data_IF_085296187752
#
_entry.id   IF_085296187752
#
_cell.length_a   1.000
_cell.length_b   1.000
_cell.length_c   1.000
_cell.angle_alpha   90.00
_cell.angle_beta   90.00
_cell.angle_gamma   90.00
#
_symmetry.space_group_name_H-M   'P 1'
#
loop_
_entity.id
_entity.type
_entity.pdbx_description
1 polymer ?
#
# COMPACT_ATOMS: atom_id res chain seq x y z
N UNK A 1 -15.69 -1.15 -0.34
CA UNK A 1 -14.07 -0.94 -0.55
C UNK A 1 -14.03 -2.24 0.29
N UNK A 2 -12.64 -2.65 -0.23
CA UNK A 2 -11.56 -4.24 0.47
C UNK A 2 -10.32 -3.66 0.58
N UNK A 3 -9.08 -3.67 0.81
CA UNK A 3 -7.78 -3.66 1.09
C UNK A 3 -6.94 -4.95 0.30
N UNK A 4 -7.17 -5.04 -1.09
CA UNK A 4 -6.67 -6.06 -1.52
C UNK A 4 -4.92 -6.11 -1.87
N UNK A 5 -4.74 -7.08 -1.49
CA UNK A 5 -2.99 -7.04 -1.35
C UNK A 5 -2.12 -7.64 -2.67
N UNK A 6 -1.58 -7.76 -3.66
CA UNK A 6 -0.63 -8.26 -4.82
C UNK A 6 0.69 -8.46 -4.51
N UNK A 7 0.62 -9.72 -3.55
CA UNK A 7 2.00 -10.22 -3.30
C UNK A 7 2.85 -11.28 -4.16
N UNK A 8 3.99 -10.64 -4.18
CA UNK A 8 4.90 -11.61 -4.98
C UNK A 8 6.70 -11.12 -5.09
N UNK A 9 7.29 -11.75 -5.39
CA UNK A 9 8.87 -10.94 -5.76
C UNK A 9 8.83 -10.32 -6.33
N UNK A 10 10.40 -9.69 -6.79
CA UNK A 10 10.67 -8.60 -7.73
C UNK A 10 10.61 -9.57 -8.85
N UNK A 11 9.97 -9.10 -10.10
CA UNK A 11 10.12 -9.48 -11.47
C UNK A 11 8.61 -9.99 -11.63
N UNK A 12 7.92 -10.65 -10.82
CA UNK A 12 6.58 -11.23 -11.04
C UNK A 12 5.04 -11.02 -11.64
N UNK A 13 6.08 -9.32 -12.28
CA UNK A 13 4.52 -8.52 -12.69
C UNK A 13 3.65 -7.92 -12.08
N UNK A 14 4.06 -7.40 -10.89
CA UNK A 14 3.35 -6.55 -9.41
C UNK A 14 3.02 -5.20 -10.45
N UNK A 15 4.16 -4.52 -10.62
CA UNK A 15 4.25 -2.87 -11.48
C UNK A 15 3.64 -2.93 -12.43
N UNK A 16 4.22 -3.98 -13.58
CA UNK A 16 3.40 -4.11 -14.84
C UNK A 16 2.05 -3.83 -14.53
N UNK A 17 1.39 -4.97 -13.90
CA UNK A 17 0.08 -5.10 -13.79
C UNK A 17 -0.77 -3.76 -13.20
N UNK A 18 -0.07 -3.29 -12.15
CA UNK A 18 -0.46 -1.61 -11.83
C UNK A 18 -0.68 -0.81 -12.56
N UNK A 19 0.48 -0.98 -13.31
CA UNK A 19 0.66 0.27 -14.69
C UNK A 19 -0.25 -0.01 -15.94
N UNK A 20 -0.92 -1.36 -16.12
CA UNK A 20 -1.89 -1.43 -16.95
C UNK A 20 -3.02 -0.86 -15.95
N UNK A 21 -3.70 -1.24 -15.07
CA UNK A 21 -5.13 -1.01 -14.33
C UNK A 21 -4.61 0.79 -14.03
N UNK A 22 -3.67 1.24 -14.16
CA UNK A 22 -3.90 2.64 -13.79
C UNK A 22 -3.54 3.66 -15.13
N UNK A 23 -3.59 2.82 -16.27
CA UNK A 23 -3.58 3.19 -17.50
C UNK A 23 -2.33 3.84 -18.07
N UNK A 24 -1.42 3.91 -17.21
CA UNK A 24 -0.28 4.16 -17.87
C UNK A 24 0.45 2.64 -19.01
N UNK A 25 0.37 1.85 -18.99
CA UNK A 25 0.47 0.74 -20.04
C UNK A 25 -0.67 -0.06 -20.55
N UNK A 26 -0.31 0.33 -22.33
CA UNK A 26 -1.30 -0.60 -22.62
C UNK A 26 -0.97 -2.33 -22.57
N UNK A 27 -2.41 -3.14 -22.14
CA UNK A 27 -1.84 -4.66 -22.39
C UNK A 27 -2.03 -4.91 -23.55
N UNK A 28 -0.66 -5.77 -23.72
CA UNK A 28 -0.86 -6.35 -25.20
C UNK A 28 -1.62 -7.13 -25.93
N UNK A 29 -2.62 -7.84 -24.44
CA UNK A 29 -3.59 -8.47 -24.99
C UNK A 29 -4.63 -8.74 -23.77
N UNK A 30 -6.16 -9.31 -24.00
CA UNK A 30 -7.15 -9.23 -23.06
C UNK A 30 -7.88 -7.97 -22.47
N UNK A 31 -8.35 -8.18 -21.43
CA UNK A 31 -9.30 -6.88 -21.37
C UNK A 31 -9.01 -6.78 -19.38
N UNK A 32 -8.98 -5.52 -19.29
CA UNK A 32 -9.07 -4.92 -18.05
C UNK A 32 -9.37 -3.78 -17.55
N UNK A 33 -10.67 -4.25 -16.59
CA UNK A 33 -11.41 -2.68 -16.21
C UNK A 33 -10.44 -2.40 -14.93
N UNK A 34 -11.48 -0.85 -14.19
CA UNK A 34 -11.28 0.02 -12.91
C UNK A 34 -12.27 0.27 -12.49
N UNK A 35 -13.55 0.59 -11.72
CA UNK A 35 -14.14 1.12 -11.59
C UNK A 35 -15.16 0.94 -12.54
N UNK A 36 -15.31 -0.13 -13.26
CA UNK A 36 -16.29 -0.01 -14.38
C UNK A 36 -15.73 0.05 -15.36
N UNK A 37 -14.85 0.90 -16.11
CA UNK A 37 -14.34 1.13 -16.78
C UNK A 37 -13.17 0.55 -17.13
N UNK A 38 -13.82 0.35 -18.80
CA UNK A 38 -12.25 -0.11 -19.46
C UNK A 38 -10.97 0.48 -19.47
N UNK A 39 -9.95 -0.07 -19.65
CA UNK A 39 -8.72 0.63 -19.58
C UNK A 39 -7.83 1.28 -20.62
N UNK A 40 -8.52 0.59 -21.43
CA UNK A 40 -8.25 0.75 -23.10
C UNK A 40 -9.38 1.62 -23.70
N UNK A 41 -10.32 1.55 -23.49
CA UNK A 41 -11.45 2.49 -24.06
C UNK A 41 -11.73 3.66 -23.43
N UNK A 42 -11.83 3.49 -21.76
CA UNK A 42 -11.61 4.72 -20.85
C UNK A 42 -10.97 5.16 -20.37
N UNK A 43 -9.69 5.67 -20.72
CA UNK A 43 -8.78 5.61 -19.81
C UNK A 43 -8.99 6.89 -18.76
N UNK A 44 -9.33 8.05 -19.74
CA UNK A 44 -9.55 9.03 -18.94
C UNK A 44 -11.19 9.23 -17.70
N UNK A 45 -11.71 8.11 -17.96
CA UNK A 45 -12.50 7.83 -16.38
C UNK A 45 -11.85 7.18 -15.46
N UNK A 46 -11.41 6.02 -16.17
CA UNK A 46 -10.42 5.78 -15.31
C UNK A 46 -9.38 6.80 -14.18
N UNK A 47 -8.49 6.94 -14.85
CA UNK A 47 -7.61 8.23 -14.42
C UNK A 47 -8.93 9.18 -13.01
N UNK A 48 -10.02 9.41 -13.82
CA UNK A 48 -10.41 10.50 -12.40
C UNK A 48 -11.03 9.90 -11.21
N UNK A 49 -11.01 8.41 -11.27
CA UNK A 49 -11.82 7.81 -10.30
C UNK A 49 -10.07 6.98 -9.52
N UNK A 50 -9.18 6.78 -9.96
CA UNK A 50 -7.97 6.53 -9.37
C UNK A 50 -7.12 7.41 -8.65
N UNK A 51 -6.35 6.89 -7.59
CA UNK A 51 -5.09 7.53 -7.08
C UNK A 51 -4.18 6.35 -7.80
N UNK A 52 -2.59 6.96 -7.62
CA UNK A 52 -1.14 5.91 -7.95
C UNK A 52 -0.58 6.75 -7.20
N UNK A 53 0.00 5.69 -6.11
CA UNK A 53 1.57 6.21 -5.52
C UNK A 53 2.11 5.13 -5.75
N UNK A 54 3.72 5.88 -6.30
CA UNK A 54 4.66 4.61 -7.10
C UNK A 54 5.78 4.75 -5.51
N UNK A 55 5.97 3.07 -5.74
CA UNK A 55 7.59 3.17 -4.84
C UNK A 55 8.61 4.35 -5.11
N UNK A 56 8.72 5.12 -6.27
CA UNK A 56 9.60 6.19 -5.82
C UNK A 56 8.54 7.35 -5.73
N UNK A 57 8.75 8.04 -4.70
CA UNK A 57 8.63 9.46 -3.80
C UNK A 57 7.89 10.50 -5.19
N UNK A 58 6.67 10.57 -5.35
CA UNK A 58 6.78 11.24 -6.53
C UNK A 58 6.41 12.91 -6.13
N UNK A 59 6.78 13.48 -4.62
CA UNK A 59 6.37 14.88 -4.49
C UNK A 59 7.97 15.87 -5.05
N UNK A 60 8.20 16.81 -5.16
CA UNK A 60 8.84 17.62 -5.24
C UNK A 60 8.99 18.29 -3.68
N UNK A 61 10.91 17.73 -3.55
CA UNK A 61 11.04 17.79 -2.31
C UNK A 61 11.30 19.41 -1.94
N UNK A 62 11.22 20.33 -3.12
CA UNK A 62 11.93 21.73 -2.83
C UNK A 62 10.55 22.83 -2.82
N UNK A 63 9.51 21.83 -2.81
CA UNK A 63 7.64 23.03 -2.46
C UNK A 63 7.79 22.43 -1.03
N UNK A 64 6.95 23.19 -0.39
CA UNK A 64 6.25 22.66 0.95
C UNK A 64 5.02 21.35 0.36
N UNK A 65 4.99 20.87 2.09
CA UNK A 65 3.79 20.27 2.06
C UNK A 65 2.52 20.85 1.45
N UNK A 66 1.88 22.03 1.59
CA UNK A 66 0.65 22.49 0.94
C UNK A 66 0.91 22.78 -0.66
N UNK A 67 2.35 23.76 -0.58
CA UNK A 67 2.83 23.76 -2.44
C UNK A 67 2.27 22.44 -3.11
N UNK A 68 3.17 21.07 -2.85
CA UNK A 68 2.52 19.72 -3.58
C UNK A 68 1.14 19.18 -3.31
N UNK A 69 0.49 19.49 -2.48
CA UNK A 69 -0.65 19.53 -2.28
C UNK A 69 -1.71 20.66 -3.56
N UNK A 70 -1.13 22.09 -3.25
CA UNK A 70 -1.97 22.18 -3.85
C UNK A 70 -1.49 22.45 -5.71
N UNK A 71 -0.27 22.17 -6.07
CA UNK A 71 -0.28 21.42 -7.50
C UNK A 71 -0.73 20.32 -7.84
N UNK A 72 -0.87 19.24 -7.05
CA UNK A 72 -2.08 18.38 -7.12
C UNK A 72 -3.27 18.53 -7.38
N UNK A 73 -3.80 19.47 -6.33
CA UNK A 73 -4.74 19.78 -6.60
C UNK A 73 -5.44 20.57 -8.08
N UNK A 74 -4.49 21.51 -8.46
CA UNK A 74 -4.86 22.18 -10.03
C UNK A 74 -4.37 20.66 -11.17
N UNK A 75 -3.87 19.63 -10.91
CA UNK A 75 -3.41 18.64 -12.33
C UNK A 75 -4.85 18.21 -11.98
N UNK A 76 -5.17 17.83 -10.88
CA UNK A 76 -6.71 16.94 -10.50
C UNK A 76 -8.04 17.89 -10.97
N UNK A 77 -7.71 19.10 -11.46
CA UNK A 77 -8.93 20.21 -11.55
C UNK A 77 -9.71 19.93 -10.53
N UNK A 78 -9.22 20.07 -9.23
CA UNK A 78 -10.57 20.53 -8.33
C UNK A 78 -10.91 21.84 -8.29
N UNK A 79 -12.09 22.31 -8.05
CA UNK A 79 -12.40 23.59 -7.76
C UNK A 79 -11.69 24.52 -6.46
N UNK A 80 -11.78 25.57 -7.17
CA UNK A 80 -10.81 26.51 -6.41
C UNK A 80 -11.34 26.68 -5.08
N UNK A 81 -12.89 26.87 -4.77
CA UNK A 81 -13.24 26.90 -3.57
C UNK A 81 -12.98 25.72 -2.74
N UNK A 82 -12.72 24.65 -3.11
CA UNK A 82 -12.67 23.61 -2.44
C UNK A 82 -11.23 23.03 -2.19
N UNK A 83 -10.34 23.96 -3.07
CA UNK A 83 -8.98 23.55 -2.44
C UNK A 83 -8.10 23.65 -1.07
N UNK A 84 -8.80 24.11 -0.25
CA UNK A 84 -8.35 25.06 0.94
C UNK A 84 -8.42 23.71 1.56
N UNK A 85 -10.12 23.57 1.87
CA UNK A 85 -10.58 22.54 2.90
C UNK A 85 -10.12 21.36 2.40
N UNK A 86 -9.76 20.71 1.22
CA UNK A 86 -8.83 19.39 0.76
C UNK A 86 -7.73 19.31 1.32
N UNK A 87 -6.80 20.70 0.97
CA UNK A 87 -5.82 20.40 1.59
C UNK A 87 -5.71 20.38 3.49
N UNK A 88 -6.34 20.83 4.15
CA UNK A 88 -6.63 20.90 5.80
C UNK A 88 -6.93 19.07 5.97
N UNK A 89 -7.85 18.72 4.67
CA UNK A 89 -8.16 17.21 5.40
C UNK A 89 -7.28 16.24 4.95
N UNK A 90 -6.94 16.31 4.29
CA UNK A 90 -5.14 15.37 3.78
C UNK A 90 -4.41 15.80 4.87
N UNK A 91 -4.13 16.70 4.88
CA UNK A 91 -2.72 17.23 5.78
C UNK A 91 -2.82 16.75 7.38
N UNK A 92 -4.65 17.07 7.67
CA UNK A 92 -4.70 16.66 9.19
C UNK A 92 -4.86 14.91 9.14
N UNK A 93 -5.20 14.33 8.26
CA UNK A 93 -5.51 12.51 7.68
C UNK A 93 -4.20 12.06 7.89
N UNK A 94 -3.06 12.45 7.61
CA UNK A 94 -1.68 11.73 7.06
C UNK A 94 -0.48 12.70 8.38
N UNK A 95 -0.95 13.54 9.27
CA UNK A 95 -0.54 13.96 10.25
C UNK A 95 0.42 15.12 9.99
N UNK A 96 0.27 15.64 8.95
CA UNK A 96 1.28 16.97 9.04
C UNK A 96 0.96 18.30 8.64
N UNK A 97 -0.26 19.07 9.54
CA UNK A 97 -0.11 19.84 9.51
C UNK A 97 0.28 21.09 9.95
N UNK A 98 1.31 20.83 11.24
CA UNK A 98 2.00 21.37 11.70
C UNK A 98 3.50 21.52 11.23
N UNK A 99 3.81 20.99 10.61
CA UNK A 99 4.57 20.52 8.80
C UNK A 99 4.20 21.24 7.39
N UNK A 100 2.98 21.50 6.97
CA UNK A 100 2.78 21.83 5.71
C UNK A 100 2.93 23.39 5.47
N UNK A 101 3.85 24.03 6.04
CA UNK A 101 4.36 25.09 5.29
C UNK A 101 6.53 25.12 5.37
N UNK A 102 6.51 23.90 5.70
CA UNK A 102 7.76 23.43 5.42
C UNK A 102 8.22 22.85 4.18
N UNK A 103 9.31 22.63 4.00
CA UNK A 103 9.56 22.33 2.60
C UNK A 103 10.07 20.72 3.06
N UNK A 104 9.35 20.15 1.59
CA UNK A 104 9.56 18.62 1.42
C UNK A 104 11.03 17.93 2.09
N UNK A 105 11.75 18.55 1.10
CA UNK A 105 13.71 18.26 1.76
C UNK A 105 13.58 17.83 2.92
N UNK A 106 13.08 18.66 3.87
CA UNK A 106 13.23 18.36 5.14
C UNK A 106 12.59 16.93 5.84
N UNK A 107 11.89 16.64 5.20
CA UNK A 107 10.50 15.65 6.01
C UNK A 107 11.51 14.37 5.74
N UNK A 108 11.17 13.38 7.01
CA UNK A 108 11.79 11.90 7.19
C UNK A 108 11.29 11.49 5.96
N UNK A 109 11.72 9.94 5.78
CA UNK A 109 11.36 9.38 4.40
C UNK A 109 9.78 9.08 4.48
N UNK A 110 9.32 8.37 6.13
CA UNK A 110 8.24 8.50 6.60
C UNK A 110 7.24 9.80 6.47
N UNK A 111 7.67 11.06 6.41
CA UNK A 111 6.48 12.09 6.50
C UNK A 111 6.54 12.40 4.84
N UNK A 112 7.57 11.87 3.91
CA UNK A 112 7.55 12.37 2.62
C UNK A 112 6.69 11.24 2.05
N UNK A 113 6.46 9.68 2.48
CA UNK A 113 5.78 9.08 2.11
C UNK A 113 4.19 9.36 2.03
N UNK A 114 3.75 9.73 3.56
CA UNK A 114 3.04 10.05 4.44
C UNK A 114 2.18 11.19 2.93
N UNK A 115 3.18 12.87 2.62
CA UNK A 115 2.43 13.30 2.02
C UNK A 115 2.77 13.00 0.31
N UNK A 116 3.36 11.66 0.33
CA UNK A 116 2.79 11.09 -1.53
C UNK A 116 1.67 10.48 -1.25
N UNK A 117 1.30 9.66 -0.72
CA UNK A 117 -0.25 9.03 -0.45
C UNK A 117 -1.42 10.09 0.12
N UNK A 118 -1.09 11.80 0.58
CA UNK A 118 -1.72 12.59 0.77
C UNK A 118 -2.01 13.29 -0.91
N UNK A 119 -1.07 13.33 -1.61
CA UNK A 119 -1.36 14.02 -2.87
C UNK A 119 -2.03 12.55 -3.61
N UNK A 120 -1.75 11.09 -3.60
CA UNK A 120 -2.87 10.62 -4.21
C UNK A 120 -4.53 10.36 -4.20
N UNK A 121 -4.29 10.72 -2.46
CA UNK A 121 -5.85 11.64 -1.93
C UNK A 121 -6.65 12.51 -2.27
N UNK A 122 -6.16 13.41 -2.98
CA UNK A 122 -6.51 14.88 -2.47
C UNK A 122 -7.74 14.94 -3.48
N UNK A 123 -7.90 14.55 -4.83
CA UNK A 123 -8.75 14.27 -5.19
C UNK A 123 -10.16 13.31 -4.79
N UNK A 124 -10.20 12.97 -4.56
CA UNK A 124 -11.09 11.51 -3.23
C UNK A 124 -11.21 10.25 -4.88
N UNK A 125 -10.25 9.60 -5.17
CA UNK A 125 -10.52 8.34 -5.53
C UNK A 125 -11.11 7.47 -4.96
N UNK A 126 -12.16 6.41 -5.76
CA UNK A 126 -12.61 5.38 -5.73
C UNK A 126 -11.44 4.09 -5.66
N UNK A 127 -10.58 4.18 -6.31
CA UNK A 127 -9.75 3.28 -6.12
C UNK A 127 -8.04 3.96 -5.75
N UNK A 128 -7.48 3.37 -4.90
CA UNK A 128 -6.14 3.85 -4.52
C UNK A 128 -5.07 3.07 -4.49
N UNK A 129 -3.91 2.97 -5.32
CA UNK A 129 -2.92 2.03 -5.91
C UNK A 129 -1.74 2.25 -5.24
N UNK A 130 -1.48 1.64 -4.32
CA UNK A 130 -0.30 1.89 -3.65
C UNK A 130 0.82 0.65 -4.01
N UNK A 131 1.86 1.41 -5.11
CA UNK A 131 3.16 0.11 -5.77
C UNK A 131 3.87 0.48 -4.13
N UNK A 132 4.41 -0.94 -3.83
CA UNK A 132 5.27 -1.08 -2.74
C UNK A 132 5.42 -0.06 -1.57
N UNK A 133 4.36 0.12 -0.92
CA UNK A 133 4.50 2.01 0.19
C UNK A 133 5.32 2.08 1.46
N UNK A 134 5.94 0.73 1.68
CA UNK A 134 6.72 0.85 2.99
C UNK A 134 8.24 0.34 2.67
N UNK A 135 8.93 -0.02 1.14
CA UNK A 135 9.78 -0.27 0.92
C UNK A 135 10.97 0.77 1.40
N UNK A 136 11.76 0.49 1.76
CA UNK A 136 12.93 1.56 2.23
C UNK A 136 12.59 2.55 3.38
N UNK A 137 11.67 2.03 4.65
CA UNK A 137 11.18 2.72 5.54
C UNK A 137 11.52 1.08 6.59
N UNK A 138 12.13 1.65 7.56
CA UNK A 138 12.48 1.26 9.40
C UNK A 138 10.65 0.51 9.68
N UNK A 139 10.89 -0.89 10.30
CA UNK A 139 9.68 -1.39 11.06
C UNK A 139 8.78 -0.48 11.41
N UNK A 140 9.28 0.82 12.60
CA UNK A 140 8.26 1.03 12.85
C UNK A 140 7.65 2.33 12.50
N UNK A 141 8.10 3.38 11.04
CA UNK A 141 7.86 3.71 10.26
C UNK A 141 6.84 3.09 9.42
N UNK A 142 7.14 1.79 9.20
CA UNK A 142 6.03 0.48 8.05
C UNK A 142 4.66 0.76 9.09
N UNK A 143 4.93 0.67 10.26
CA UNK A 143 3.34 -0.01 10.88
C UNK A 143 2.52 1.62 11.16
N UNK A 144 3.61 2.78 11.15
CA UNK A 144 2.99 3.69 10.94
C UNK A 144 2.02 4.05 9.84
N UNK A 145 2.98 4.31 8.54
CA UNK A 145 2.08 3.48 7.28
C UNK A 145 1.19 3.06 6.85
N UNK A 146 1.25 1.68 7.76
CA UNK A 146 -0.38 0.84 7.57
C UNK A 146 -1.36 0.79 8.14
N UNK A 147 -1.33 1.84 9.36
CA UNK A 147 -2.04 2.62 9.88
C UNK A 147 -2.47 3.61 9.71
N UNK A 148 -1.71 4.13 8.90
CA UNK A 148 -2.56 5.51 7.85
C UNK A 148 -3.45 4.76 6.24
N UNK A 149 -2.98 3.56 6.03
CA UNK A 149 -3.68 3.42 4.86
C UNK A 149 -4.82 2.73 5.49
N UNK A 150 -4.81 2.31 6.65
CA UNK A 150 -6.13 1.80 7.32
C UNK A 150 -7.29 3.01 8.04
N UNK A 151 -6.32 3.84 8.55
CA UNK A 151 -7.53 4.92 8.41
C UNK A 151 -8.39 5.87 7.26
N UNK A 152 -7.24 6.08 6.06
CA UNK A 152 -7.80 6.60 5.11
C UNK A 152 -9.03 5.08 4.35
N UNK A 153 -8.88 3.87 4.66
CA UNK A 153 -9.89 3.06 4.27
C UNK A 153 -11.29 3.35 5.44
N UNK A 154 -10.96 3.08 6.39
CA UNK A 154 -11.92 2.96 7.11
C UNK A 154 -12.76 4.28 6.73
N UNK A 155 -11.99 5.54 6.80
CA UNK A 155 -13.07 6.90 6.51
C UNK A 155 -13.16 7.92 5.42
N UNK A 156 -12.63 7.03 4.14
CA UNK A 156 -13.56 7.29 3.30
C UNK A 156 -14.14 6.01 1.86
N UNK A 157 -14.31 4.31 2.62
CA UNK A 157 -14.54 3.60 2.05
C UNK A 157 -14.20 3.03 0.72
N UNK A 158 -13.10 3.48 0.55
CA UNK A 158 -12.78 3.40 -0.80
C UNK A 158 -11.81 1.76 -1.14
N UNK A 159 -11.80 1.74 -1.95
CA UNK A 159 -10.80 0.09 -2.68
C UNK A 159 -9.30 0.81 -2.66
N UNK A 160 -8.16 0.03 -1.48
CA UNK A 160 -7.23 0.07 -1.86
C UNK A 160 -6.66 -1.37 -2.78
N UNK A 161 -5.86 -1.17 -3.37
CA UNK A 161 -5.03 -2.58 -4.22
C UNK A 161 -3.53 -1.65 -3.72
N UNK A 162 -2.65 -2.60 -3.05
CA UNK A 162 -1.39 -2.58 -2.46
C UNK A 162 -0.59 -3.46 -3.16
N UNK A 163 0.11 -3.47 -3.76
CA UNK A 163 1.71 -4.39 -4.49
C UNK A 163 2.65 -4.25 -3.04
N UNK A 164 3.51 -5.51 -3.16
CA UNK A 164 4.25 -5.75 -1.73
C UNK A 164 4.95 -6.95 -1.77
N UNK A 165 6.23 -6.91 -1.73
CA UNK A 165 6.88 -8.68 -1.48
C UNK A 165 7.12 -9.02 0.12
N UNK A 166 6.64 -8.17 0.98
CA UNK A 166 6.30 -8.37 2.32
C UNK A 166 5.32 -9.05 2.82
N UNK A 167 5.25 -10.24 3.36
CA UNK A 167 4.39 -11.14 3.98
C UNK A 167 3.82 -10.04 4.95
N UNK A 168 4.45 -9.96 5.81
CA UNK A 168 3.98 -9.44 6.80
C UNK A 168 2.73 -8.29 6.54
N UNK A 169 3.28 -7.43 5.78
CA UNK A 169 2.41 -6.15 5.28
C UNK A 169 1.18 -6.65 4.49
N UNK A 170 1.16 -7.88 3.83
CA UNK A 170 -0.24 -8.38 3.22
C UNK A 170 -1.03 -9.22 4.27
N UNK A 171 -0.22 -9.73 5.22
CA UNK A 171 -0.97 -10.42 6.55
C UNK A 171 -1.62 -9.04 7.63
N UNK A 172 -1.53 -8.20 7.48
CA UNK A 172 -1.35 -6.86 8.45
C UNK A 172 -2.74 -5.94 7.58
N UNK A 173 -2.51 -5.86 6.71
CA UNK A 173 -2.81 -4.80 5.98
C UNK A 173 -4.15 -5.14 5.10
N UNK A 174 -4.41 -6.72 4.85
CA UNK A 174 -4.72 -6.77 3.56
C UNK A 174 -5.91 -7.79 3.88
N UNK A 175 -7.27 -7.79 3.47
CA UNK A 175 -8.31 -8.51 3.84
C UNK A 175 -8.57 -9.59 2.65
N UNK A 176 -7.76 -9.23 1.34
CA UNK A 176 -7.74 -10.46 0.69
C UNK A 176 -5.90 -10.31 -0.01
N UNK A 177 -6.16 -11.44 -0.38
CA UNK A 177 -4.33 -11.20 -1.17
C UNK A 177 -4.04 -12.02 -2.36
N UNK A 178 -3.84 -11.60 -3.22
CA UNK A 178 -3.71 -12.36 -4.73
C UNK A 178 -2.14 -12.29 -4.32
N UNK A 179 -1.75 -13.52 -5.11
CA UNK A 179 0.07 -14.17 -4.60
C UNK A 179 0.37 -14.05 -6.37
N UNK A 180 1.36 -13.60 -7.24
CA UNK A 180 1.56 -13.37 -8.57
C UNK A 180 3.07 -13.94 -8.19
N UNK A 181 2.92 -14.47 -9.13
CA UNK A 181 4.62 -14.95 -9.67
C UNK A 181 4.69 -15.98 -11.38
N UNK A 182 5.86 -15.36 -11.90
CA UNK A 182 6.63 -15.44 -13.43
C UNK A 182 5.05 -14.38 -14.21
N UNK A 183 4.07 -13.13 -13.81
CA UNK A 183 3.04 -12.97 -14.29
C UNK A 183 1.85 -13.78 -14.32
N UNK A 184 1.66 -14.97 -13.86
CA UNK A 184 0.63 -15.63 -13.49
C UNK A 184 -0.07 -15.68 -11.48
N UNK A 185 -1.46 -15.33 -11.47
CA UNK A 185 -2.29 -15.28 -10.23
C UNK A 185 -2.28 -17.03 -10.05
N UNK A 186 -1.19 -17.18 -8.40
CA UNK A 186 -1.42 -19.02 -7.96
C UNK A 186 -2.42 -18.75 -7.49
N UNK A 187 -2.81 -17.86 -6.60
CA UNK A 187 -3.52 -17.88 -5.74
C UNK A 187 -4.45 -16.35 -5.28
N UNK A 188 -5.76 -16.29 -5.15
CA UNK A 188 -6.44 -15.34 -3.93
C UNK A 188 -6.81 -15.89 -2.85
N UNK A 189 -7.17 -15.03 -2.08
CA UNK A 189 -7.46 -15.45 -0.67
C UNK A 189 -7.47 -14.74 0.52
N UNK A 190 -8.17 -14.78 1.37
CA UNK A 190 -7.78 -14.22 3.08
C UNK A 190 -6.19 -14.66 3.30
N UNK A 191 -5.55 -13.49 4.04
CA UNK A 191 -4.31 -14.15 4.51
C UNK A 191 -3.99 -15.71 5.16
N UNK A 192 -5.47 -15.39 6.20
CA UNK A 192 -5.75 -16.02 7.27
C UNK A 192 -5.86 -17.85 6.66
N UNK A 193 -6.96 -17.77 5.64
CA UNK A 193 -7.03 -19.18 4.66
C UNK A 193 -6.33 -19.88 4.37
N UNK A 194 -4.97 -18.36 3.94
CA UNK A 194 -3.56 -18.94 2.81
C UNK A 194 -2.62 -19.94 4.08
N UNK A 195 -3.16 -19.38 5.21
CA UNK A 195 -2.19 -19.78 6.40
C UNK A 195 -2.18 -20.79 7.14
N UNK A 196 -3.39 -21.62 6.72
CA UNK A 196 -3.77 -22.71 7.43
C UNK A 196 -3.85 -23.75 6.45
N UNK A 197 -3.81 -23.30 4.90
CA UNK A 197 -3.56 -24.31 3.59
C UNK A 197 -1.86 -24.67 3.69
N UNK A 198 -1.23 -23.79 4.35
CA UNK A 198 0.36 -24.34 4.37
C UNK A 198 0.60 -25.30 5.37
N UNK A 199 -0.21 -25.87 5.94
CA UNK A 199 -0.16 -27.40 6.98
C UNK A 199 1.23 -27.02 7.41
N UNK A 200 1.90 -25.33 7.93
CA UNK A 200 2.81 -25.42 9.03
C UNK A 200 1.95 -24.67 10.28
N UNK A 201 1.87 -25.74 11.11
CA UNK A 201 1.53 -25.41 12.70
C UNK A 201 3.27 -24.98 12.98
N UNK A 202 2.70 -23.37 13.09
CA UNK A 202 3.84 -22.86 14.25
C UNK A 202 3.72 -23.16 15.27
N UNK A 203 4.35 -23.79 16.65
CA UNK A 203 4.08 -24.28 17.98
C UNK A 203 5.20 -23.23 18.37
N UNK A 204 5.01 -22.23 19.14
CA UNK A 204 5.83 -21.03 19.63
C UNK A 204 5.63 -21.37 21.32
N UNK A 205 7.71 -22.08 21.42
CA UNK A 205 6.86 -22.11 22.96
C UNK A 205 7.87 -21.16 23.76
N UNK A 206 7.42 -20.70 25.12
CA UNK A 206 8.30 -19.45 25.67
C UNK A 206 9.21 -20.56 26.73
N UNK A 207 10.39 -20.38 26.82
CA UNK A 207 11.42 -21.30 27.69
C UNK A 207 11.64 -20.50 28.83
N UNK A 208 11.43 -20.55 29.97
CA UNK A 208 12.13 -20.04 31.12
C UNK A 208 13.72 -20.30 31.17
N UNK A 209 14.16 -19.01 31.35
CA UNK A 209 15.97 -18.90 30.86
C UNK A 209 16.85 -20.11 31.99
N UNK A 210 16.72 -20.99 31.73
CA UNK A 210 17.30 -21.91 32.25
C UNK A 210 18.09 -22.92 31.06
N UNK A 211 19.61 -22.77 30.67
CA UNK A 211 20.22 -23.00 29.38
C UNK A 211 20.24 -24.85 29.60
N UNK A 212 20.21 -25.38 30.53
CA UNK A 212 20.15 -26.80 30.55
C UNK A 212 18.79 -27.38 30.46
N UNK A 213 17.74 -26.77 30.49
CA UNK A 213 16.73 -27.38 30.50
C UNK A 213 16.32 -27.26 28.67
N UNK A 214 16.61 -26.35 28.66
CA UNK A 214 16.62 -25.54 26.91
C UNK A 214 17.27 -26.85 25.84
N UNK A 215 17.80 -26.89 26.15
CA UNK A 215 18.89 -27.91 25.87
C UNK A 215 18.38 -29.10 25.51
N UNK A 216 18.05 -29.59 26.70
CA UNK A 216 17.16 -30.90 26.71
C UNK A 216 15.68 -31.15 26.25
N UNK A 217 15.00 -29.94 26.41
CA UNK A 217 14.04 -29.70 25.39
C UNK A 217 14.01 -29.53 23.75
N UNK A 218 15.16 -28.82 23.23
CA UNK A 218 15.75 -28.47 21.57
C UNK A 218 15.74 -30.48 21.35
N UNK A 219 16.35 -31.36 22.55
CA UNK A 219 17.09 -32.91 21.70
C UNK A 219 15.74 -33.59 21.90
N UNK A 220 14.68 -33.56 22.63
CA UNK A 220 13.51 -33.85 23.09
C UNK A 220 12.16 -33.45 21.55
N UNK A 221 12.50 -32.21 21.33
CA UNK A 221 11.86 -31.81 20.28
C UNK A 221 12.14 -32.94 18.70
N UNK A 222 13.53 -32.70 18.34
CA UNK A 222 14.18 -33.45 17.05
C UNK A 222 13.84 -34.74 17.45
N UNK A 223 13.28 -35.45 18.30
CA UNK A 223 12.79 -36.69 18.59
C UNK A 223 11.43 -37.10 18.00
N UNK A 224 10.60 -36.09 18.19
CA UNK A 224 9.19 -36.11 17.49
C UNK A 224 9.21 -35.77 16.10
N UNK A 225 8.71 -37.09 15.33
CA UNK A 225 8.06 -36.92 13.93
C UNK A 225 7.22 -36.07 13.55
N UNK A 226 7.34 -34.84 13.67
CA UNK A 226 6.44 -33.72 13.27
C UNK A 226 6.24 -33.31 11.81
#
# INVERSE_FOLDING_TARGET
GEIFGFLGPNGAGKSTTMMILTTLLKPTSGNASVYGFDVVTNPSKVRKNIGFVQQEIGIDEYLTARENLQFQCKISQIPKEQIKKRIEEVLDLVELTEKQDDQSITFSGGMRKRLDIACGLIHRPKVLFLDEPTVGLDIQTRRKIWEYIRKIHKEFGMTLFVSTHYMEEADNLCDRVGIIDYGKIQIVDTPKSMKNKLETDMITFSVLPDEIKKAQFIEKLKTLDL
#
